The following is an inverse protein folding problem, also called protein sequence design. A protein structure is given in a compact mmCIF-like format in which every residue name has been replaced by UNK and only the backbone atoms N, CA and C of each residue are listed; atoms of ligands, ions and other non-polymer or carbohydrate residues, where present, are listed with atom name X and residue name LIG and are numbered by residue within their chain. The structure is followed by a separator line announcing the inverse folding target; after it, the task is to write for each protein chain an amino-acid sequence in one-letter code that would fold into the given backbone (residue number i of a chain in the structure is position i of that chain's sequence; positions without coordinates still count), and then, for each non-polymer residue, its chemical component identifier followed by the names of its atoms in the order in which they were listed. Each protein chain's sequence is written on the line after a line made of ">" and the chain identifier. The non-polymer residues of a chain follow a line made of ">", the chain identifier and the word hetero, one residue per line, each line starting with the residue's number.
data_IF_772328200141
#
_entry.id   IF_772328200141
#
_cell.length_a   1.000
_cell.length_b   1.000
_cell.length_c   1.000
_cell.angle_alpha   90.00
_cell.angle_beta   90.00
_cell.angle_gamma   90.00
#
_symmetry.space_group_name_H-M   'P 1'
#
loop_
_entity.id
_entity.type
_entity.pdbx_description
1 polymer ?
#
# COMPACT_ATOMS: atom_id res chain seq x y z
N UNK A 1 3.81 -19.38 2.97
CA UNK A 1 3.99 -18.32 2.36
C UNK A 1 4.72 -17.03 3.17
N UNK A 2 5.96 -16.96 2.15
CA UNK A 2 6.73 -15.84 3.29
C UNK A 2 5.72 -14.51 2.53
N UNK A 3 5.15 -13.83 3.53
CA UNK A 3 5.01 -12.39 2.96
C UNK A 3 6.53 -11.65 2.87
N UNK A 4 6.67 -11.15 1.52
CA UNK A 4 7.57 -10.42 1.92
C UNK A 4 7.46 -8.97 2.34
N UNK A 5 8.05 -9.18 3.97
CA UNK A 5 7.65 -8.16 4.69
C UNK A 5 8.70 -6.66 4.24
N UNK A 6 7.36 -5.91 3.82
CA UNK A 6 7.78 -4.64 3.50
C UNK A 6 8.23 -4.05 4.49
N UNK A 7 9.66 -3.14 4.40
CA UNK A 7 10.23 -2.69 5.00
C UNK A 7 9.86 -0.86 5.11
N UNK A 8 9.93 -0.52 6.24
CA UNK A 8 9.26 1.10 6.38
C UNK A 8 10.23 2.01 5.20
N UNK A 9 11.34 1.53 5.19
CA UNK A 9 11.68 2.35 3.93
C UNK A 9 11.89 2.13 2.22
N UNK A 10 11.39 0.31 2.15
CA UNK A 10 10.41 0.38 0.71
C UNK A 10 8.80 0.79 0.90
N UNK A 11 8.27 0.67 1.95
CA UNK A 11 6.56 1.28 1.66
C UNK A 11 7.13 3.15 1.88
N UNK A 12 8.13 3.89 2.14
CA UNK A 12 8.42 4.95 2.02
C UNK A 12 7.95 5.22 0.39
N UNK A 13 9.56 4.53 -0.29
CA UNK A 13 9.35 4.81 -1.94
C UNK A 13 8.06 4.55 -2.45
N UNK A 14 7.64 3.45 -2.21
CA UNK A 14 6.82 2.89 -2.84
C UNK A 14 5.20 4.43 -2.66
N UNK A 15 5.05 4.77 -1.55
CA UNK A 15 4.07 5.97 -1.30
C UNK A 15 4.47 6.89 -2.65
N UNK A 16 5.56 7.42 -2.46
CA UNK A 16 6.66 8.51 -3.20
C UNK A 16 6.38 8.19 -4.89
N UNK A 17 6.80 6.95 -4.64
CA UNK A 17 6.33 6.63 -6.16
C UNK A 17 5.40 6.35 -6.95
N UNK A 18 3.96 6.17 -6.13
CA UNK A 18 2.27 6.15 -6.26
C UNK A 18 2.10 7.74 -6.15
N UNK A 19 2.73 8.59 -6.04
CA UNK A 19 2.74 10.43 -5.99
C UNK A 19 3.01 10.53 -7.09
N UNK A 20 4.03 10.13 -7.91
CA UNK A 20 4.69 10.43 -9.34
C UNK A 20 4.18 9.39 -10.03
N UNK A 21 3.50 8.18 -10.30
CA UNK A 21 2.82 7.31 -11.19
C UNK A 21 1.58 7.09 -10.70
N UNK A 22 0.71 8.26 -11.78
CA UNK A 22 -0.87 8.20 -10.87
C UNK A 22 -1.08 7.10 -12.42
N UNK A 23 -2.45 6.42 -12.09
CA UNK A 23 -3.55 5.25 -12.18
C UNK A 23 -3.30 5.38 -14.32
N UNK A 24 -3.01 6.56 -14.84
CA UNK A 24 -3.07 5.94 -16.21
C UNK A 24 -1.72 6.44 -16.86
N UNK A 25 -0.64 6.12 -16.47
CA UNK A 25 0.54 5.66 -16.06
C UNK A 25 0.84 4.04 -17.26
N UNK A 26 1.53 4.45 -18.09
CA UNK A 26 1.37 2.96 -18.68
C UNK A 26 2.95 1.88 -17.96
N UNK A 27 2.69 1.26 -17.28
CA UNK A 27 3.81 0.65 -16.84
C UNK A 27 4.05 0.87 -15.32
N UNK A 28 3.11 1.48 -14.95
CA UNK A 28 3.22 1.97 -13.30
C UNK A 28 3.38 1.37 -12.34
N UNK A 29 3.15 -0.21 -12.34
CA UNK A 29 4.03 -1.17 -11.47
C UNK A 29 5.29 -1.28 -11.74
N UNK A 30 6.01 -1.33 -13.28
CA UNK A 30 7.43 -2.08 -13.44
C UNK A 30 7.89 -0.58 -13.08
N UNK A 31 7.39 0.74 -13.19
CA UNK A 31 8.21 1.60 -12.74
C UNK A 31 8.44 1.82 -11.14
N UNK A 32 7.17 1.81 -10.50
CA UNK A 32 7.10 1.72 -8.97
C UNK A 32 8.16 0.50 -8.50
N UNK A 33 7.99 -0.72 -8.99
CA UNK A 33 9.32 -2.02 -8.43
C UNK A 33 10.20 -1.69 -8.69
N UNK A 34 11.25 -0.96 -9.90
CA UNK A 34 12.26 -0.37 -10.11
C UNK A 34 12.79 1.03 -8.69
N UNK A 35 11.36 1.69 -8.91
CA UNK A 35 12.40 2.46 -7.59
C UNK A 35 12.15 1.73 -5.95
N UNK A 36 11.38 1.31 -5.80
CA UNK A 36 11.33 0.30 -4.15
C UNK A 36 12.25 -0.58 -4.23
N UNK A 37 12.99 -1.08 -5.62
CA UNK A 37 13.73 -2.10 -5.69
C UNK A 37 13.95 -3.29 -4.62
N UNK A 38 14.18 -4.55 -5.03
CA UNK A 38 14.11 -5.72 -4.52
C UNK A 38 12.35 -6.56 -4.29
N UNK A 39 11.03 -5.81 -4.84
CA UNK A 39 9.74 -5.87 -4.89
C UNK A 39 10.09 -5.98 -7.18
N UNK A 40 8.98 -7.28 -7.27
CA UNK A 40 8.82 -7.19 -8.23
C UNK A 40 7.12 -6.51 -8.74
N UNK A 41 6.79 -6.28 -9.73
CA UNK A 41 5.87 -5.43 -10.00
C UNK A 41 4.38 -6.18 -9.73
N UNK A 42 4.19 -7.74 -9.39
CA UNK A 42 3.03 -7.87 -9.03
C UNK A 42 3.34 -7.92 -7.35
N UNK A 43 4.25 -8.05 -6.50
CA UNK A 43 4.44 -7.78 -5.06
C UNK A 43 3.80 -6.44 -5.06
N UNK A 44 4.54 -5.38 -5.65
CA UNK A 44 3.94 -4.03 -5.57
C UNK A 44 2.44 -3.81 -5.90
N UNK A 45 1.50 -4.56 -7.25
CA UNK A 45 0.53 -4.39 -7.01
C UNK A 45 -0.57 -4.81 -6.16
N UNK A 46 -0.11 -6.04 -5.31
CA UNK A 46 -0.55 -6.48 -4.50
C UNK A 46 -0.60 -5.77 -3.06
N UNK A 47 0.83 -5.39 -2.93
CA UNK A 47 0.79 -4.16 -1.82
C UNK A 47 0.03 -3.12 -1.73
N UNK A 48 -0.48 -2.68 -2.83
CA UNK A 48 -1.66 -1.22 -3.76
C UNK A 48 -2.78 -2.11 -3.17
N UNK A 49 -2.95 -3.21 -3.82
CA UNK A 49 -4.53 -3.74 -3.60
C UNK A 49 -5.60 -3.75 -1.84
N UNK A 50 -3.95 -4.06 -0.73
CA UNK A 50 -4.13 -4.09 0.23
C UNK A 50 -4.35 -2.83 0.62
N UNK A 51 -3.14 -1.68 0.48
CA UNK A 51 -3.37 -0.42 1.13
C UNK A 51 -5.12 0.15 0.57
N UNK A 52 -5.54 0.06 -0.85
CA UNK A 52 -6.91 0.41 -0.84
C UNK A 52 -7.72 -0.26 -0.12
N UNK A 53 -7.85 -1.32 0.26
CA UNK A 53 -9.02 -1.98 1.00
C UNK A 53 -8.62 -1.46 2.37
N UNK A 54 -7.42 -1.43 3.15
CA UNK A 54 -7.09 -0.46 4.50
C UNK A 54 -7.89 0.51 4.19
N UNK A 55 -7.82 1.22 3.23
CA UNK A 55 -8.41 2.66 3.25
C UNK A 55 -9.44 2.77 3.07
N UNK A 56 -10.84 1.98 2.27
CA UNK A 56 -12.04 1.79 2.23
C UNK A 56 -12.36 1.08 3.33
N UNK A 57 -11.84 0.16 3.79
CA UNK A 57 -12.18 -0.29 5.62
C UNK A 57 -12.48 1.37 6.89
N UNK A 58 -11.29 1.89 6.53
CA UNK A 58 -11.59 2.80 7.21
C UNK A 58 -12.19 4.14 6.88
N UNK A 59 -13.32 4.05 5.67
CA UNK A 59 -14.13 5.24 4.91
C UNK A 59 -15.51 4.74 5.27
N UNK A 60 -15.39 3.11 5.75
CA UNK A 60 -16.68 2.37 5.79
C UNK A 60 -17.16 2.28 7.21
N UNK A 61 -16.24 3.06 8.16
CA UNK A 61 -16.85 3.59 9.32
C UNK A 61 -16.99 1.78 10.43
N UNK A 62 -16.15 0.73 9.85
CA UNK A 62 -15.79 -0.80 10.18
C UNK A 62 -14.67 -0.79 10.91
N UNK A 63 -14.26 0.24 11.52
CA UNK A 63 -13.49 0.56 12.82
C UNK A 63 -14.33 0.73 14.05
N UNK A 64 -14.66 -0.37 14.39
CA UNK A 64 -15.46 -0.43 16.03
C UNK A 64 -14.62 0.94 16.81
N UNK A 65 -15.57 2.11 16.77
CA UNK A 65 -14.99 2.67 17.75
C UNK A 65 -14.03 2.08 19.79
N UNK A 66 -13.62 2.19 19.67
CA UNK A 66 -13.30 0.98 21.11
C UNK A 66 -13.63 2.09 21.85
N UNK A 67 -14.93 1.35 22.73
CA UNK A 67 -15.85 1.37 23.94
C UNK A 67 -15.19 1.75 24.97
N UNK A 68 -14.67 3.11 25.15
CA UNK A 68 -14.30 3.43 26.22
C UNK A 68 -15.59 3.79 27.31
N UNK A 69 -15.76 2.45 27.98
CA UNK A 69 -16.37 2.71 29.31
C UNK A 69 -15.65 4.11 30.16
N UNK A 70 -16.61 5.22 30.02
CA UNK A 70 -16.15 5.87 31.29
C UNK A 70 -16.46 5.81 32.56
N UNK A 71 -15.52 5.20 33.36
CA UNK A 71 -15.84 4.78 35.02
C UNK A 71 -14.86 5.70 35.92
#
# INVERSE_FOLDING_TARGET
>A
MATSSWTARQNKKFEEALAVYDRDTPDRWHNIARIVGGKSAEEVKGHYEILVKDVLQIENDEVPCPNYTDS
#
